data_IF_447269211302
#
_entry.id   IF_447269211302
#
_cell.length_a   1.000
_cell.length_b   1.000
_cell.length_c   1.000
_cell.angle_alpha   90.00
_cell.angle_beta   90.00
_cell.angle_gamma   90.00
#
_symmetry.space_group_name_H-M   'P 1'
#
loop_
_entity.id
_entity.type
_entity.pdbx_description
1 polymer ?
#
# COMPACT_ATOMS: atom_id res chain seq x y z
N UNK A 1 -6.63 13.36 -4.26
CA UNK A 1 -6.35 14.61 -3.86
C UNK A 1 -7.58 15.11 -3.18
N UNK A 2 -7.91 15.80 -2.08
CA UNK A 2 -8.78 16.56 -1.74
C UNK A 2 -8.83 17.48 -1.76
N UNK A 3 -7.60 18.59 -2.51
CA UNK A 3 -8.06 20.23 -2.79
C UNK A 3 -8.65 20.30 -3.91
N UNK A 4 -8.69 18.95 -5.16
CA UNK A 4 -8.80 19.01 -6.59
C UNK A 4 -9.98 18.32 -6.68
N UNK A 5 -10.24 17.24 -5.67
CA UNK A 5 -11.47 16.13 -6.03
C UNK A 5 -11.18 15.29 -6.83
N UNK A 6 -9.53 15.23 -7.20
CA UNK A 6 -9.48 13.98 -8.29
C UNK A 6 -8.71 13.15 -7.87
N UNK A 7 -8.79 11.64 -8.27
CA UNK A 7 -8.28 10.69 -8.37
C UNK A 7 -6.95 10.80 -8.78
N UNK A 8 -5.42 10.49 -7.91
CA UNK A 8 -4.33 10.50 -8.65
C UNK A 8 -3.18 9.64 -8.13
N UNK A 9 -2.28 9.34 -8.74
CA UNK A 9 -1.29 8.39 -7.82
C UNK A 9 -0.85 7.43 -8.46
N UNK A 10 -0.09 6.58 -7.96
CA UNK A 10 0.75 5.23 -8.90
C UNK A 10 -0.11 4.32 -9.02
N UNK A 11 -0.99 3.85 -8.56
CA UNK A 11 -2.03 3.34 -8.49
C UNK A 11 -3.50 3.46 -9.41
N UNK A 12 -3.01 4.71 -9.37
CA UNK A 12 -4.99 5.26 -10.33
C UNK A 12 -3.86 5.11 -11.88
N UNK A 13 -2.80 5.74 -12.11
CA UNK A 13 -2.11 5.56 -13.46
C UNK A 13 -2.01 4.02 -14.10
N UNK A 14 -1.66 3.42 -13.03
CA UNK A 14 -1.86 2.02 -13.38
C UNK A 14 -2.82 1.27 -13.54
N UNK A 15 -4.15 2.02 -13.38
CA UNK A 15 -5.32 1.62 -13.54
C UNK A 15 -5.88 2.10 -14.82
N UNK A 16 -5.22 3.50 -15.05
CA UNK A 16 -5.19 3.80 -16.69
C UNK A 16 -4.43 2.78 -17.87
N UNK A 17 -3.21 2.28 -17.33
CA UNK A 17 -2.65 1.67 -18.26
C UNK A 17 -3.39 0.44 -18.40
N UNK A 18 -4.34 -0.49 -17.61
CA UNK A 18 -4.82 -1.52 -17.47
C UNK A 18 -6.24 -0.77 -18.59
N UNK A 19 -7.01 -0.17 -18.70
CA UNK A 19 -8.22 0.97 -19.34
C UNK A 19 -7.75 0.97 -20.76
N UNK A 20 -6.64 1.23 -21.02
CA UNK A 20 -5.91 1.56 -21.71
C UNK A 20 -5.75 0.31 -23.30
N UNK A 21 -5.60 -0.91 -22.58
CA UNK A 21 -4.99 -2.11 -22.48
C UNK A 21 -6.19 -2.66 -23.24
N UNK A 22 -7.79 -2.26 -22.04
CA UNK A 22 -9.15 -3.16 -22.37
C UNK A 22 -9.91 -2.23 -23.71
N UNK A 23 -9.75 -0.85 -23.45
CA UNK A 23 -10.07 -0.41 -24.92
C UNK A 23 -9.68 0.21 -25.94
N UNK A 24 -8.17 -0.81 -26.17
CA UNK A 24 -7.23 -0.59 -27.36
C UNK A 24 -6.97 0.74 -27.49
N UNK A 25 -6.36 1.51 -27.15
CA UNK A 25 -6.13 3.14 -26.95
C UNK A 25 -4.98 3.71 -25.85
N UNK A 26 -4.02 5.17 -26.38
CA UNK A 26 -3.43 4.99 -25.72
C UNK A 26 -3.93 5.46 -24.29
N UNK A 27 -2.55 5.64 -22.83
CA UNK A 27 -2.83 5.92 -22.11
C UNK A 27 -3.36 7.35 -21.82
N UNK A 28 -2.99 8.15 -22.80
CA UNK A 28 -3.14 9.77 -23.08
C UNK A 28 -4.67 9.73 -22.98
N UNK A 29 -5.48 9.08 -24.30
CA UNK A 29 -6.63 8.79 -24.75
C UNK A 29 -7.69 8.28 -23.57
N UNK A 30 -7.36 6.72 -22.72
CA UNK A 30 -7.47 6.56 -21.51
C UNK A 30 -8.01 7.67 -20.40
N UNK A 31 -7.27 8.21 -20.28
CA UNK A 31 -7.56 9.69 -18.99
C UNK A 31 -8.28 10.46 -19.41
N UNK A 32 -7.84 11.24 -21.03
CA UNK A 32 -9.21 12.05 -21.71
C UNK A 32 -10.36 11.95 -21.66
N UNK A 33 -10.83 10.49 -21.55
CA UNK A 33 -11.65 10.08 -21.94
C UNK A 33 -12.40 9.73 -20.69
N UNK A 34 -12.21 9.44 -19.55
CA UNK A 34 -12.10 9.06 -18.07
C UNK A 34 -12.56 7.42 -18.55
N UNK A 35 -11.81 6.45 -18.99
CA UNK A 35 -12.00 5.59 -19.44
C UNK A 35 -12.23 3.93 -17.80
N UNK A 36 -11.49 5.00 -16.59
CA UNK A 36 -11.96 4.52 -15.39
C UNK A 36 -12.72 5.45 -14.40
N UNK A 37 -13.80 4.35 -13.39
CA UNK A 37 -14.21 5.13 -12.38
C UNK A 37 -13.86 4.22 -11.26
N UNK A 38 -13.81 5.46 -10.21
CA UNK A 38 -13.12 5.29 -8.99
C UNK A 38 -14.00 5.37 -7.87
N UNK A 39 -13.79 4.67 -6.91
CA UNK A 39 -14.68 4.51 -5.90
C UNK A 39 -13.56 4.21 -4.55
N UNK A 40 -13.51 5.04 -3.84
CA UNK A 40 -12.56 4.99 -2.10
C UNK A 40 -13.04 3.83 -1.58
N UNK A 41 -11.55 3.09 -0.90
CA UNK A 41 -11.83 1.91 -0.91
C UNK A 41 -11.30 2.40 0.77
N UNK A 42 -11.32 1.46 1.81
CA UNK A 42 -10.45 1.36 3.01
C UNK A 42 -9.85 -0.42 2.84
N UNK A 43 -8.81 -0.29 3.84
CA UNK A 43 -8.09 -1.73 3.83
C UNK A 43 -9.62 -3.05 3.96
N UNK A 44 -10.18 -2.51 4.55
CA UNK A 44 -10.96 -3.26 5.71
C UNK A 44 -12.53 -3.44 4.38
N UNK A 45 -12.75 -2.40 3.99
CA UNK A 45 -13.98 -2.26 2.59
C UNK A 45 -13.71 -2.80 1.26
N UNK A 46 -12.60 -2.53 0.96
CA UNK A 46 -12.50 -3.27 -0.78
C UNK A 46 -12.47 -4.60 -1.28
N UNK A 47 -12.19 -5.71 -0.01
CA UNK A 47 -12.34 -7.19 -0.41
C UNK A 47 -14.22 -7.24 -0.54
N UNK A 48 -15.09 -6.59 0.50
CA UNK A 48 -16.41 -6.72 0.09
C UNK A 48 -16.82 -6.15 -0.43
N UNK A 49 -16.40 -5.27 -0.68
CA UNK A 49 -17.09 -4.62 -2.78
C UNK A 49 -16.77 -4.52 -3.70
N UNK A 50 -15.53 -5.88 -3.95
CA UNK A 50 -15.20 -6.75 -4.78
C UNK A 50 -16.02 -7.55 -4.77
N UNK A 51 -16.54 -8.35 -3.91
CA UNK A 51 -17.05 -9.45 -3.75
C UNK A 51 -18.61 -9.30 -4.25
N UNK A 52 -19.26 -8.22 -4.03
CA UNK A 52 -20.48 -7.87 -4.08
C UNK A 52 -20.82 -7.65 -5.71
N UNK A 53 -19.19 -7.45 -6.08
CA UNK A 53 -19.65 -6.98 -7.91
C UNK A 53 -19.40 -5.05 -7.89
N UNK A 54 -19.63 -4.47 -7.13
CA UNK A 54 -19.50 -2.52 -6.73
C UNK A 54 -18.26 -1.99 -7.65
N UNK A 55 -16.85 -3.25 -7.79
CA UNK A 55 -16.21 -3.26 -8.23
C UNK A 55 -15.49 -3.89 -9.48
N UNK A 56 -14.86 -3.94 -10.16
CA UNK A 56 -14.58 -4.79 -11.62
C UNK A 56 -12.65 -5.58 -10.37
N UNK A 57 -12.45 -4.62 -10.66
CA UNK A 57 -11.04 -4.84 -9.68
C UNK A 57 -10.69 -3.86 -8.46
N UNK A 58 -9.42 -4.34 -7.80
CA UNK A 58 -9.51 -3.53 -6.47
C UNK A 58 -7.68 -2.79 -7.21
N UNK A 59 -7.26 -1.76 -7.24
CA UNK A 59 -5.96 -1.38 -7.17
C UNK A 59 -5.37 -0.10 -5.91
N UNK A 60 -5.07 -1.02 -4.65
CA UNK A 60 -5.06 0.01 -3.62
C UNK A 60 -4.53 -0.90 -2.61
N UNK A 61 -2.75 -0.80 -2.69
CA UNK A 61 -2.01 -1.24 -2.24
C UNK A 61 -2.49 -2.56 -1.52
N UNK A 62 -2.86 -3.97 -2.19
CA UNK A 62 -3.51 -4.84 -1.59
C UNK A 62 -2.85 -6.18 -1.89
N UNK A 63 -2.03 -6.38 -0.61
CA UNK A 63 -0.79 -7.09 -0.45
C UNK A 63 -1.31 -9.01 -0.45
N UNK A 64 -0.73 -9.12 -1.77
CA UNK A 64 -1.05 -10.70 -1.32
C UNK A 64 -0.45 -11.46 -0.90
N UNK A 65 -1.38 -12.40 -0.11
CA UNK A 65 -1.21 -13.48 0.68
C UNK A 65 -2.08 -14.63 0.24
N UNK A 66 -1.87 -15.68 1.29
CA UNK A 66 -1.72 -17.46 0.71
C UNK A 66 -3.29 -16.95 1.15
N UNK A 67 -3.65 -16.35 2.46
CA UNK A 67 -5.27 -16.54 3.07
C UNK A 67 -6.07 -15.61 1.77
N UNK A 68 -5.77 -14.65 1.90
CA UNK A 68 -6.50 -13.76 0.78
C UNK A 68 -6.60 -14.16 -0.59
N UNK A 69 -5.36 -14.62 -0.94
CA UNK A 69 -5.63 -16.21 -2.04
C UNK A 69 -6.92 -17.30 -2.22
N UNK A 70 -7.31 -17.55 -1.13
CA UNK A 70 -8.70 -18.18 -1.15
C UNK A 70 -9.97 -17.42 -1.17
N UNK A 71 -9.50 -16.49 -0.98
CA UNK A 71 -11.20 -15.31 -1.22
C UNK A 71 -11.02 -14.47 -2.35
N UNK A 72 -10.02 -14.32 -3.37
CA UNK A 72 -9.76 -13.28 -4.43
C UNK A 72 -8.82 -13.83 -5.53
N UNK A 73 -9.00 -13.43 -6.09
CA UNK A 73 -7.44 -13.69 -7.60
C UNK A 73 -6.63 -12.71 -7.31
N UNK A 74 -5.61 -12.57 -7.81
CA UNK A 74 -4.52 -11.36 -7.72
C UNK A 74 -3.57 -12.12 -9.12
N UNK A 75 -3.52 -10.45 -9.40
CA UNK A 75 -2.58 -10.81 -10.60
C UNK A 75 -1.30 -10.74 -9.64
N UNK A 76 -0.36 -10.95 -10.63
CA UNK A 76 1.58 -10.73 -10.04
C UNK A 76 1.73 -9.67 -9.13
N UNK A 77 2.69 -9.71 -8.28
CA UNK A 77 3.04 -8.35 -7.66
C UNK A 77 3.12 -6.83 -9.21
N UNK A 78 2.74 -5.91 -9.05
CA UNK A 78 2.95 -4.18 -9.67
C UNK A 78 4.11 -4.04 -9.06
N UNK A 79 3.94 -3.90 -7.35
CA UNK A 79 5.33 -3.02 -6.95
C UNK A 79 5.88 -3.91 -5.42
N UNK A 80 6.72 -3.71 -4.83
CA UNK A 80 6.92 -4.10 -3.67
C UNK A 80 6.74 -3.03 -2.64
N UNK A 81 6.45 -3.14 -1.52
CA UNK A 81 6.11 -1.93 -0.71
C UNK A 81 6.50 -2.62 0.93
N UNK A 82 7.80 -1.84 1.37
CA UNK A 82 7.81 -2.37 2.82
C UNK A 82 7.05 -1.75 3.93
N UNK A 83 6.92 -2.22 5.01
CA UNK A 83 6.33 -1.68 5.84
C UNK A 83 7.42 -0.53 6.46
N UNK A 84 7.46 0.48 7.48
CA UNK A 84 8.12 1.28 8.35
C UNK A 84 7.13 1.63 9.48
N UNK A 85 8.06 2.34 10.29
CA UNK A 85 7.25 3.04 11.57
C UNK A 85 7.34 4.64 11.19
N UNK A 86 6.11 5.14 11.71
CA UNK A 86 6.82 6.97 11.69
C UNK A 86 6.28 7.52 13.16
N UNK A 87 7.75 8.03 13.79
CA UNK A 87 7.43 8.47 14.89
C UNK A 87 7.34 10.34 14.88
N UNK A 88 7.08 10.37 16.38
CA UNK A 88 7.47 11.89 16.46
C UNK A 88 9.27 12.05 16.06
N UNK A 89 10.06 13.18 15.46
CA UNK A 89 11.54 13.63 15.72
C UNK A 89 11.73 13.65 17.54
N UNK A 90 10.86 14.59 18.35
CA UNK A 90 11.33 14.43 19.60
C UNK A 90 11.19 12.72 20.46
N UNK A 91 10.62 12.18 20.19
CA UNK A 91 10.35 10.65 20.35
C UNK A 91 11.86 10.13 20.78
N UNK A 92 13.25 10.21 20.02
CA UNK A 92 14.15 9.59 20.23
C UNK A 92 14.22 7.90 19.97
N UNK A 93 12.70 7.93 19.18
CA UNK A 93 13.08 6.25 18.57
C UNK A 93 13.71 6.31 17.06
N UNK A 94 14.14 5.41 17.05
CA UNK A 94 14.80 5.04 15.55
C UNK A 94 14.47 3.42 15.30
N UNK A 95 14.24 2.23 15.97
CA UNK A 95 14.11 1.71 15.62
C UNK A 95 12.84 1.02 16.64
N UNK A 96 12.53 -0.25 16.53
CA UNK A 96 11.49 -0.95 16.98
C UNK A 96 11.85 -1.37 19.08
N UNK A 97 13.29 -1.56 18.91
CA UNK A 97 13.94 -1.82 20.05
C UNK A 97 13.44 -0.40 21.20
N UNK A 98 13.77 0.77 20.40
CA UNK A 98 13.35 1.69 21.32
C UNK A 98 11.55 2.06 21.76
N UNK A 99 11.04 1.00 21.37
CA UNK A 99 9.83 1.61 21.49
C UNK A 99 9.06 0.97 22.45
N UNK A 100 9.81 0.39 23.70
CA UNK A 100 9.04 -0.17 24.89
C UNK A 100 8.42 1.17 25.43
N UNK A 101 6.69 0.72 25.73
CA UNK A 101 5.47 0.82 26.27
C UNK A 101 4.66 2.10 25.92
N UNK A 102 5.27 1.70 24.22
CA UNK A 102 4.70 2.43 23.07
C UNK A 102 3.42 1.76 22.74
N UNK A 103 2.42 3.11 22.41
CA UNK A 103 1.35 2.34 21.92
C UNK A 103 1.62 2.93 20.00
N UNK A 104 1.27 1.80 19.18
CA UNK A 104 1.55 1.96 18.17
C UNK A 104 0.26 1.90 17.08
N UNK A 105 0.41 2.81 16.27
CA UNK A 105 -1.08 2.72 15.54
C UNK A 105 -0.78 2.08 14.74
N UNK A 106 -2.36 1.41 14.06
CA UNK A 106 -1.60 0.54 12.62
C UNK A 106 -3.21 0.77 12.07
N UNK A 107 -3.01 0.26 10.34
CA UNK A 107 -4.14 0.36 9.43
C UNK A 107 -5.66 -0.91 9.77
N UNK A 108 -6.71 -0.18 10.15
CA UNK A 108 -7.51 -1.44 9.89
C UNK A 108 -7.74 -2.41 8.86
N UNK A 109 -7.33 -3.97 9.29
CA UNK A 109 -7.65 -4.76 7.98
C UNK A 109 -6.44 -4.93 7.14
N UNK A 110 -5.02 -4.27 7.59
CA UNK A 110 -3.84 -4.68 6.65
C UNK A 110 -3.47 -6.02 7.88
N UNK A 111 -1.99 -6.08 7.04
CA UNK A 111 -1.25 -7.27 7.77
C UNK A 111 -0.29 -6.54 8.49
N UNK A 112 -0.06 -5.47 8.86
CA UNK A 112 1.08 -4.72 9.90
C UNK A 112 1.01 -5.24 10.63
N UNK A 113 -0.15 -5.19 11.62
CA UNK A 113 -0.03 -5.80 13.05
C UNK A 113 1.22 -7.33 13.26
N UNK A 114 0.49 -8.14 12.21
CA UNK A 114 1.34 -9.40 12.16
C UNK A 114 2.86 -9.18 11.58
N UNK A 115 3.21 -8.30 10.94
CA UNK A 115 4.35 -8.10 10.36
C UNK A 115 5.76 -7.60 11.39
N UNK A 116 4.94 -6.69 12.69
CA UNK A 116 5.60 -5.90 13.52
C UNK A 116 5.70 -7.00 14.41
N UNK A 117 5.02 -8.14 14.78
CA UNK A 117 5.12 -9.01 15.39
C UNK A 117 6.42 -10.27 15.38
N UNK A 118 6.12 -10.63 14.08
CA UNK A 118 7.24 -11.28 13.17
C UNK A 118 8.08 -10.51 13.09
N UNK A 119 8.53 -9.47 12.92
CA UNK A 119 10.28 -8.79 12.97
C UNK A 119 10.38 -8.77 14.01
N UNK A 120 9.67 -8.20 15.11
CA UNK A 120 10.49 -8.45 16.71
C UNK A 120 10.77 -10.27 16.59
N UNK A 121 10.41 -10.70 16.89
CA UNK A 121 10.34 -12.52 16.66
C UNK A 121 11.64 -12.79 16.18
N UNK A 122 11.49 -12.58 14.54
CA UNK A 122 13.15 -12.62 13.52
C UNK A 122 14.24 -11.79 14.00
N UNK A 123 14.40 -10.86 14.52
CA UNK A 123 15.10 -10.11 15.21
C UNK A 123 15.77 -10.08 16.96
N UNK A 124 14.95 -10.81 17.34
CA UNK A 124 15.21 -11.61 18.75
C UNK A 124 14.60 -9.66 19.31
N UNK A 125 13.95 -9.04 19.20
CA UNK A 125 13.18 -7.30 19.59
C UNK A 125 12.28 -7.85 20.70
N UNK A 126 12.64 -7.71 22.45
CA UNK A 126 12.17 -8.20 23.63
C UNK A 126 10.80 -6.57 24.13
N UNK A 127 10.16 -6.46 23.18
CA UNK A 127 10.03 -4.81 24.03
C UNK A 127 7.79 -4.96 23.86
N UNK A 128 7.39 -4.13 25.06
CA UNK A 128 6.04 -4.46 25.31
C UNK A 128 5.66 -3.18 24.40
N UNK A 129 4.63 -3.35 24.03
CA UNK A 129 3.81 -2.38 22.90
C UNK A 129 1.87 -2.61 22.95
N UNK A 130 1.51 -0.89 22.84
CA UNK A 130 -0.03 -1.75 22.27
C UNK A 130 -0.01 -1.40 20.97
N UNK A 131 -1.45 -1.91 20.45
CA UNK A 131 -1.60 -1.66 18.75
C UNK A 131 -2.93 -1.18 19.10
N UNK A 132 -3.02 -0.16 18.35
CA UNK A 132 -4.75 0.44 18.29
C UNK A 132 -4.44 0.53 16.78
N UNK A 133 -6.05 0.55 16.04
CA UNK A 133 -6.36 0.16 15.01
C UNK A 133 -7.00 1.66 14.42
N UNK A 134 -6.42 2.00 12.95
CA UNK A 134 -7.16 3.32 12.45
C UNK A 134 -8.08 2.93 11.10
N UNK A 135 -9.08 3.62 10.48
CA UNK A 135 -9.80 3.51 9.58
C UNK A 135 -8.82 3.71 8.26
N UNK A 136 -8.22 5.38 8.48
CA UNK A 136 -7.63 6.04 7.46
C UNK A 136 -6.06 6.29 8.01
N UNK A 137 -5.92 6.64 7.47
CA UNK A 137 -3.68 6.91 7.31
C UNK A 137 -4.34 8.68 7.77
N UNK A 138 -4.93 9.17 7.93
CA UNK A 138 -4.68 10.62 8.27
C UNK A 138 -5.54 10.56 9.71
N UNK A 139 -6.28 9.71 9.99
CA UNK A 139 -6.66 9.68 11.15
C UNK A 139 -5.35 8.93 12.73
N UNK A 140 -4.67 8.27 11.94
CA UNK A 140 -3.58 7.21 12.47
C UNK A 140 -2.30 8.98 12.54
N UNK A 141 -2.20 9.86 11.24
CA UNK A 141 -1.01 10.46 11.66
C UNK A 141 -1.84 11.55 12.36
N UNK A 142 -2.93 11.93 12.36
CA UNK A 142 -3.57 12.62 13.32
C UNK A 142 -3.16 12.34 15.08
N UNK A 143 -3.70 10.86 15.50
CA UNK A 143 -3.36 10.55 16.42
C UNK A 143 -1.82 10.89 17.26
N UNK A 144 -1.16 10.38 16.01
CA UNK A 144 0.52 10.88 16.32
C UNK A 144 0.65 12.03 16.42
N UNK A 145 0.84 12.99 15.70
CA UNK A 145 0.49 14.61 16.05
C UNK A 145 -0.02 14.94 17.25
N UNK A 146 -0.89 14.20 17.89
CA UNK A 146 -1.27 14.48 19.09
C UNK A 146 -1.02 13.96 20.44
N UNK A 147 0.14 12.83 20.03
CA UNK A 147 0.41 12.55 20.92
C UNK A 147 -0.46 10.89 22.20
N UNK A 148 -1.27 10.96 21.15
CA UNK A 148 -2.60 9.85 21.52
C UNK A 148 -1.69 8.32 21.16
N UNK A 149 -1.33 8.50 20.69
CA UNK A 149 -0.18 7.28 19.91
C UNK A 149 1.71 7.56 19.76
N UNK A 150 2.28 6.78 20.31
CA UNK A 150 3.72 7.30 19.98
C UNK A 150 4.26 6.83 19.00
N UNK A 151 3.93 5.88 18.01
CA UNK A 151 4.00 5.64 16.24
C UNK A 151 3.06 5.36 15.60
N UNK A 152 3.04 5.54 14.42
CA UNK A 152 2.54 4.77 13.51
C UNK A 152 2.68 4.05 12.48
N UNK A 153 2.36 3.09 12.15
CA UNK A 153 3.07 1.86 11.25
C UNK A 153 1.69 1.71 9.95
N UNK A 154 2.74 1.72 9.04
CA UNK A 154 1.70 0.77 7.68
C UNK A 154 2.84 1.00 6.53
N UNK A 155 2.18 0.64 5.25
CA UNK A 155 2.83 0.88 3.81
C UNK A 155 3.96 1.99 4.12
N UNK A 156 5.40 2.30 3.77
CA UNK A 156 6.12 3.01 3.48
C UNK A 156 5.79 4.52 2.84
N UNK A 157 5.02 3.98 1.54
CA UNK A 157 4.36 5.15 0.88
C UNK A 157 3.73 5.77 1.45
N UNK A 158 2.89 4.90 2.19
CA UNK A 158 1.53 5.40 2.31
C UNK A 158 2.00 6.53 3.77
N UNK A 159 3.07 6.29 4.40
CA UNK A 159 3.69 7.46 5.62
C UNK A 159 4.12 8.46 4.96
N UNK A 160 5.14 8.15 4.22
CA UNK A 160 5.74 9.57 3.50
C UNK A 160 4.61 10.50 2.80
N UNK A 161 3.48 10.02 2.37
CA UNK A 161 2.50 11.02 1.94
C UNK A 161 1.90 12.28 2.77
N UNK A 162 1.94 11.87 4.08
CA UNK A 162 1.49 12.60 5.33
C UNK A 162 2.97 13.29 5.91
N UNK A 163 3.83 12.75 5.99
CA UNK A 163 5.03 13.32 6.51
C UNK A 163 5.23 14.84 6.64
N UNK A 164 5.47 15.19 7.37
CA UNK A 164 5.99 16.46 7.82
C UNK A 164 7.14 17.26 8.49
N UNK A 165 8.24 18.24 8.82
CA UNK A 165 8.98 18.64 9.37
C UNK A 165 9.19 18.09 10.95
N UNK A 166 7.82 17.85 11.92
CA UNK A 166 7.80 17.08 13.07
C UNK A 166 8.11 15.50 13.15
N UNK A 167 7.95 14.93 11.57
CA UNK A 167 7.95 13.25 11.78
C UNK A 167 8.81 13.31 11.33
N UNK A 168 9.61 11.48 11.39
CA UNK A 168 10.50 10.96 10.36
C UNK A 168 9.97 9.58 10.67
N UNK A 169 10.63 8.74 9.62
CA UNK A 169 10.88 7.55 9.11
C UNK A 169 11.61 6.86 10.24
N UNK A 170 11.30 5.33 11.17
CA UNK A 170 12.56 5.03 11.97
C UNK A 170 13.72 4.31 10.77
N UNK A 171 14.90 3.54 11.40
CA UNK A 171 15.47 2.94 9.96
C UNK A 171 14.67 1.52 10.17
N UNK A 172 13.98 0.92 10.45
CA UNK A 172 13.18 0.04 10.26
C UNK A 172 12.40 -0.39 8.84
N UNK A 173 12.74 -1.04 8.15
CA UNK A 173 12.23 -1.35 7.28
C UNK A 173 11.76 -3.13 6.93
N UNK A 174 10.71 -3.50 6.95
CA UNK A 174 10.33 -4.93 7.55
C UNK A 174 9.10 -5.31 6.57
N UNK A 175 8.78 -6.24 6.83
CA UNK A 175 7.94 -7.02 6.17
C UNK A 175 7.76 -6.50 4.33
N UNK A 176 8.39 -6.75 3.86
CA UNK A 176 8.52 -6.36 2.59
C UNK A 176 7.47 -7.36 1.63
N UNK A 177 5.98 -6.35 1.42
CA UNK A 177 5.02 -6.99 0.57
C UNK A 177 5.26 -7.03 -0.71
N UNK A 178 4.15 -7.92 -1.18
CA UNK A 178 4.14 -8.31 -2.69
C UNK A 178 2.29 -7.43 -2.76
N UNK A 179 2.35 -6.26 -3.20
CA UNK A 179 1.33 -5.65 -4.09
C UNK A 179 0.84 -5.77 -5.27
N UNK A 180 -0.74 -6.64 -4.88
CA UNK A 180 -1.09 -7.31 -6.38
C UNK A 180 -2.93 -6.27 -6.82
N UNK A 181 -3.02 -6.51 -7.93
CA UNK A 181 -4.48 -6.04 -8.51
C UNK A 181 -5.10 -7.20 -7.77
N UNK A 182 -6.44 -7.01 -6.73
CA UNK A 182 -7.35 -8.10 -6.74
C UNK A 182 -8.51 -8.02 -7.70
N UNK A 183 -9.43 -9.43 -7.68
CA UNK A 183 -10.07 -9.11 -8.63
C UNK A 183 -11.23 -10.13 -7.77
N UNK A 184 -12.75 -10.36 -8.24
CA UNK A 184 -13.38 -11.62 -7.79
C UNK A 184 -13.28 -12.80 -8.21
N UNK A 185 -12.91 -13.91 -6.98
CA UNK A 185 -12.60 -15.08 -7.29
C UNK A 185 -13.28 -15.79 -8.34
N UNK A 186 -12.39 -16.24 -9.43
CA UNK A 186 -12.82 -17.24 -10.06
C UNK A 186 -13.16 -16.35 -11.94
N UNK A 187 -12.57 -14.92 -11.52
CA UNK A 187 -12.62 -14.00 -12.51
C UNK A 187 -11.11 -14.28 -13.36
N UNK A 188 -10.80 -15.70 -13.64
CA UNK A 188 -9.34 -16.02 -14.06
C UNK A 188 -9.03 -15.08 -15.46
N UNK A 189 -10.01 -14.94 -16.62
CA UNK A 189 -9.89 -14.09 -17.70
C UNK A 189 -9.23 -13.07 -17.45
N UNK A 190 -9.99 -12.11 -16.94
CA UNK A 190 -9.45 -10.68 -16.48
C UNK A 190 -8.29 -10.85 -15.78
N UNK A 191 -7.95 -11.76 -14.38
CA UNK A 191 -7.22 -11.58 -13.80
C UNK A 191 -5.67 -11.98 -14.76
N UNK A 192 -5.74 -13.09 -16.22
CA UNK A 192 -4.89 -13.08 -16.75
C UNK A 192 -4.74 -12.22 -17.68
N UNK A 193 -5.38 -11.26 -18.22
CA UNK A 193 -5.65 -10.58 -19.48
C UNK A 193 -4.64 -8.70 -18.10
N UNK A 194 -4.83 -8.82 -17.04
CA UNK A 194 -4.46 -7.51 -16.11
C UNK A 194 -2.83 -8.09 -16.21
N UNK A 195 -2.82 -9.91 -15.66
CA UNK A 195 -1.47 -10.26 -15.66
C UNK A 195 -0.46 -10.28 -16.96
N UNK A 196 -0.95 -10.49 -17.81
CA UNK A 196 -0.40 -10.05 -18.99
C UNK A 196 0.09 -8.94 -19.23
N UNK A 197 -0.63 -7.87 -19.16
CA UNK A 197 -0.35 -6.46 -19.00
C UNK A 197 0.30 -5.81 -17.95
N UNK A 198 0.79 -6.40 -17.22
CA UNK A 198 1.22 -6.20 -15.87
C UNK A 198 2.87 -6.46 -16.33
N UNK A 199 2.76 -7.45 -16.93
CA UNK A 199 4.16 -8.19 -18.08
C UNK A 199 4.63 -7.42 -19.05
N UNK A 200 3.93 -6.82 -20.16
CA UNK A 200 4.19 -6.05 -20.61
C UNK A 200 4.96 -4.35 -20.30
N UNK A 201 4.30 -4.11 -19.18
CA UNK A 201 4.33 -2.77 -18.61
C UNK A 201 5.77 -2.97 -17.48
N UNK A 202 6.19 -3.75 -17.59
CA UNK A 202 7.21 -4.17 -16.82
C UNK A 202 8.95 -4.36 -17.60
N UNK A 203 8.47 -5.08 -18.89
CA UNK A 203 9.06 -5.52 -19.84
C UNK A 203 9.59 -4.13 -20.63
N UNK A 204 8.85 -3.34 -20.78
CA UNK A 204 9.15 -1.80 -21.24
C UNK A 204 9.43 -1.21 -20.44
N UNK A 205 9.56 -1.59 -19.23
CA UNK A 205 10.31 -0.08 -17.98
C UNK A 205 9.16 0.43 -17.46
N UNK A 206 7.66 0.58 -18.04
CA UNK A 206 6.68 1.59 -17.86
C UNK A 206 6.45 1.66 -16.67
N UNK A 207 6.24 0.63 -15.80
CA UNK A 207 6.01 0.40 -14.68
C UNK A 207 7.08 1.17 -13.75
N UNK A 208 8.45 0.89 -14.31
CA UNK A 208 9.41 1.89 -13.34
C UNK A 208 9.41 3.37 -13.37
N UNK A 209 9.11 3.77 -14.63
CA UNK A 209 8.76 5.15 -15.38
C UNK A 209 7.74 5.87 -14.84
N UNK A 210 6.53 5.13 -13.83
CA UNK A 210 5.27 5.86 -12.94
C UNK A 210 5.58 5.39 -11.51
N UNK A 211 6.67 4.49 -10.87
CA UNK A 211 7.29 4.51 -9.74
C UNK A 211 8.14 5.59 -9.70
N UNK A 212 9.04 5.71 -10.67
CA UNK A 212 9.77 7.24 -10.30
C UNK A 212 9.14 8.65 -10.82
N UNK A 213 7.87 8.34 -11.32
CA UNK A 213 7.04 9.84 -11.10
C UNK A 213 6.47 10.12 -9.90
N UNK A 214 5.83 9.02 -9.19
CA UNK A 214 5.36 9.12 -8.23
C UNK A 214 6.25 8.95 -6.71
N UNK A 215 7.64 9.09 -6.81
CA UNK A 215 8.40 8.77 -5.92
C UNK A 215 8.49 7.36 -5.10
N UNK A 216 7.97 6.57 -5.83
CA UNK A 216 7.92 4.55 -5.00
C UNK A 216 9.19 4.23 -5.41
N UNK A 217 9.96 3.52 -5.03
CA UNK A 217 10.52 2.64 -4.99
C UNK A 217 10.55 1.28 -5.63
N UNK A 218 11.85 1.72 -6.37
CA UNK A 218 12.43 0.05 -7.43
C UNK A 218 12.25 -0.67 -6.30
N UNK A 219 12.14 -2.06 -7.50
CA UNK A 219 12.12 -3.58 -6.13
C UNK A 219 13.54 -3.62 -6.22
N UNK A 220 14.68 -2.84 -6.79
CA UNK A 220 15.80 -2.85 -6.23
C UNK A 220 16.31 -2.24 -5.24
N UNK A 221 15.64 -1.33 -5.07
CA UNK A 221 16.16 0.05 -3.83
C UNK A 221 14.60 -0.50 -2.52
N UNK A 222 14.00 -0.97 -2.69
CA UNK A 222 13.49 -2.02 -1.67
C UNK A 222 14.14 -3.22 -1.09
N UNK A 223 15.20 -4.36 -2.02
CA UNK A 223 15.67 -5.22 -1.96
C UNK A 223 16.86 -4.90 -0.96
N UNK A 224 17.27 -3.30 -1.35
CA UNK A 224 18.86 -3.17 -0.20
C UNK A 224 18.32 -2.66 0.67
N UNK A 225 16.94 -2.48 0.78
CA UNK A 225 16.41 -1.82 2.61
C UNK A 225 16.37 -3.40 3.35
N UNK A 226 16.51 -4.35 2.83
CA UNK A 226 16.84 -5.96 4.10
C UNK A 226 17.68 -6.20 4.46
#
# INVERSE_FOLDING_TARGET
NTATGEYEGYDIDVAYEMAAKIFDCTYDEAVANKLCEFTSVTAKTRGGLLDNGELDCVIASFTVTDERKKSWNFTQQYRLEPVTFMVSKDSGAKTLADMDGFVIGVGQGTTTAELIEQYAKDKGIDVNYEVQDFQYISDGVAALKTGQIDAYSVDRTGLIAYMDDSMMLTEDAFGVQDIGIALKLGNDELTKFMDDTLTELKESGRLDELKAKWGILTDEEVAAMQ
#
